data_IF_838758441261
#
_entry.id   IF_838758441261
#
_cell.length_a   1.000
_cell.length_b   1.000
_cell.length_c   1.000
_cell.angle_alpha   90.00
_cell.angle_beta   90.00
_cell.angle_gamma   90.00
#
_symmetry.space_group_name_H-M   'P 1'
#
loop_
_entity.id
_entity.type
_entity.pdbx_description
1 polymer ?
#
# COMPACT_ATOMS: atom_id res chain seq x y z
N UNK A 1 -21.70 -2.64 -19.81
CA UNK A 1 -20.69 -2.37 -18.87
C UNK A 1 -20.70 -2.27 -17.84
N UNK A 2 -19.52 -2.94 -16.55
CA UNK A 2 -19.62 -3.00 -15.48
C UNK A 2 -18.89 -1.65 -14.54
N UNK A 3 -20.36 -0.95 -13.86
CA UNK A 3 -20.09 0.04 -13.17
C UNK A 3 -18.91 -0.20 -12.27
N UNK A 4 -17.74 0.30 -12.36
CA UNK A 4 -16.47 0.52 -11.33
C UNK A 4 -16.38 1.37 -10.19
N UNK A 5 -16.66 0.94 -8.86
CA UNK A 5 -17.14 1.85 -7.59
C UNK A 5 -15.68 2.67 -7.75
N UNK A 6 -16.02 4.12 -7.20
CA UNK A 6 -14.87 4.69 -6.78
C UNK A 6 -13.31 4.12 -6.69
N UNK A 7 -12.43 4.27 -7.46
CA UNK A 7 -11.09 3.96 -7.22
C UNK A 7 -10.46 5.09 -5.91
N UNK A 8 -11.12 6.11 -5.43
CA UNK A 8 -11.25 6.97 -4.12
C UNK A 8 -11.86 6.88 -3.08
N UNK A 9 -11.15 6.83 -1.89
CA UNK A 9 -12.21 6.83 -0.88
C UNK A 9 -13.15 8.28 -0.29
N UNK A 10 -14.15 8.44 -0.32
CA UNK A 10 -14.50 9.16 0.54
C UNK A 10 -14.50 10.19 1.15
N UNK A 11 -13.53 9.90 2.29
CA UNK A 11 -12.59 10.89 2.95
C UNK A 11 -11.27 10.24 3.17
N UNK A 12 -10.47 10.82 2.60
CA UNK A 12 -8.43 10.71 2.95
C UNK A 12 -7.63 11.42 3.74
N UNK A 13 -7.17 11.51 4.78
CA UNK A 13 -6.20 11.93 5.36
C UNK A 13 -4.79 11.49 5.14
N UNK A 14 -4.49 12.06 3.73
CA UNK A 14 -2.97 11.10 4.11
C UNK A 14 -2.27 12.86 3.70
N UNK A 15 -0.83 12.49 4.36
CA UNK A 15 0.04 13.45 4.28
C UNK A 15 0.77 13.40 2.91
N UNK A 16 1.78 14.16 2.85
CA UNK A 16 2.47 14.86 1.85
C UNK A 16 3.46 13.23 1.12
N UNK A 17 2.67 12.37 -0.27
CA UNK A 17 3.68 11.23 -0.51
C UNK A 17 4.64 11.51 -1.17
N UNK A 18 5.51 13.01 -1.39
CA UNK A 18 6.42 13.26 -2.33
C UNK A 18 7.35 12.33 -2.50
N UNK A 19 7.56 12.11 -1.01
CA UNK A 19 8.89 10.72 -1.10
C UNK A 19 8.46 9.06 -0.89
N UNK A 20 8.03 8.40 -1.80
CA UNK A 20 7.72 7.14 -1.16
C UNK A 20 8.26 6.00 -1.49
N UNK A 21 8.45 4.70 -1.18
CA UNK A 21 9.18 3.76 -1.68
C UNK A 21 7.79 2.31 -2.44
N UNK A 22 6.92 3.31 -2.72
CA UNK A 22 5.93 2.31 -3.71
C UNK A 22 6.31 1.57 -4.64
N UNK A 23 7.07 2.52 -5.74
CA UNK A 23 7.53 2.14 -7.22
C UNK A 23 8.38 0.85 -6.68
N UNK A 24 9.44 0.29 -5.61
CA UNK A 24 10.07 -1.03 -5.56
C UNK A 24 9.14 -2.17 -4.98
N UNK A 25 7.94 -1.28 -4.41
CA UNK A 25 6.79 -2.30 -3.88
C UNK A 25 6.20 -3.06 -5.04
N UNK A 26 5.97 -2.18 -6.06
CA UNK A 26 4.84 -2.25 -6.79
C UNK A 26 5.59 -3.72 -7.82
N UNK A 27 6.97 -3.12 -8.58
CA UNK A 27 7.45 -4.01 -9.01
C UNK A 27 8.16 -5.09 -8.39
N UNK A 28 8.30 -5.32 -6.73
CA UNK A 28 9.16 -6.36 -6.22
C UNK A 28 7.45 -7.30 -6.73
N UNK A 29 6.30 -6.55 -6.06
CA UNK A 29 5.17 -7.63 -6.23
C UNK A 29 4.89 -8.05 -7.46
N UNK A 30 4.91 -7.18 -8.72
CA UNK A 30 4.70 -7.82 -10.06
C UNK A 30 5.70 -8.39 -10.26
N UNK A 31 6.75 -8.78 -9.97
CA UNK A 31 7.83 -10.15 -10.22
C UNK A 31 7.20 -11.77 -9.61
N UNK A 32 5.80 -11.64 -9.11
CA UNK A 32 5.07 -12.49 -8.27
C UNK A 32 4.31 -13.11 -10.06
N UNK A 33 4.42 -12.43 -10.95
CA UNK A 33 3.21 -12.33 -12.15
C UNK A 33 1.80 -11.83 -11.60
N UNK A 34 2.07 -11.37 -10.72
CA UNK A 34 0.48 -10.35 -10.25
C UNK A 34 0.39 -9.19 -11.18
N UNK A 35 -0.67 -8.38 -11.20
CA UNK A 35 -0.52 -6.99 -11.52
C UNK A 35 -1.26 -6.34 -10.08
N UNK A 36 -0.53 -4.85 -9.34
CA UNK A 36 -1.06 -3.90 -8.76
C UNK A 36 -2.32 -3.42 -9.40
N UNK A 37 -3.22 -3.15 -8.72
CA UNK A 37 -4.10 -2.33 -9.33
C UNK A 37 -4.08 -0.97 -9.10
N UNK A 38 -4.40 0.12 -9.83
CA UNK A 38 -4.50 1.34 -9.75
C UNK A 38 -4.49 1.94 -7.93
N UNK A 39 -5.92 1.59 -7.56
CA UNK A 39 -6.49 2.14 -5.79
C UNK A 39 -5.05 1.18 -4.80
N UNK A 40 -4.81 -0.29 -5.29
CA UNK A 40 -4.00 -0.38 -4.25
C UNK A 40 -2.33 0.43 -4.46
N UNK A 41 -1.91 0.52 -5.42
CA UNK A 41 -0.52 1.86 -5.88
C UNK A 41 -1.12 3.22 -5.15
N UNK A 42 -1.98 3.86 -5.03
CA UNK A 42 -2.30 4.71 -4.74
C UNK A 42 -2.44 4.84 -2.75
N UNK A 43 -2.98 3.42 -2.36
CA UNK A 43 -2.67 3.21 -1.31
C UNK A 43 -1.32 3.20 -0.82
N UNK A 44 -0.82 2.31 -1.12
CA UNK A 44 0.64 1.64 -1.21
C UNK A 44 1.98 3.36 -0.90
N UNK A 45 1.60 4.03 -1.86
CA UNK A 45 1.94 5.21 -1.93
C UNK A 45 1.77 5.94 -0.70
N UNK A 46 1.06 6.22 0.13
CA UNK A 46 0.84 6.83 1.47
C UNK A 46 0.85 6.05 2.44
N UNK A 47 1.21 5.13 2.34
CA UNK A 47 2.03 3.31 3.25
C UNK A 47 3.06 3.64 3.38
N UNK A 48 3.83 3.72 2.56
CA UNK A 48 5.58 4.10 2.19
C UNK A 48 5.90 5.22 2.20
N UNK A 49 5.29 6.05 2.55
CA UNK A 49 6.08 7.82 2.52
C UNK A 49 6.54 8.04 3.37
N UNK A 50 7.86 8.43 3.34
CA UNK A 50 8.53 8.68 4.23
C UNK A 50 9.14 10.33 3.96
N UNK A 51 9.26 11.32 5.25
CA UNK A 51 9.83 12.74 5.44
C UNK A 51 11.13 12.82 5.29
N UNK A 52 11.44 14.12 5.06
CA UNK A 52 12.38 14.68 4.49
C UNK A 52 13.94 13.91 5.46
N UNK A 53 13.60 13.51 6.51
CA UNK A 53 14.38 12.57 7.54
C UNK A 53 14.74 11.72 7.16
N UNK A 54 13.66 10.52 6.60
CA UNK A 54 13.66 8.93 6.11
C UNK A 54 12.70 8.22 7.05
N UNK A 55 12.05 8.91 8.31
CA UNK A 55 11.16 8.48 8.67
C UNK A 55 9.66 8.47 8.15
N UNK A 56 8.88 7.25 8.66
CA UNK A 56 7.40 7.00 7.89
C UNK A 56 7.08 8.23 8.30
N UNK A 57 5.66 8.95 7.46
CA UNK A 57 5.02 9.75 7.59
C UNK A 57 4.00 9.48 8.03
N UNK A 58 3.22 8.17 7.72
CA UNK A 58 2.07 7.54 8.85
C UNK A 58 3.07 6.03 9.11
N UNK A 59 3.21 6.58 10.82
CA UNK A 59 3.29 5.15 11.77
C UNK A 59 1.69 3.99 11.92
N UNK A 60 0.61 5.16 11.81
CA UNK A 60 -0.65 3.97 11.65
C UNK A 60 -1.16 4.40 10.45
N UNK A 61 -2.02 3.62 10.31
CA UNK A 61 -2.56 3.82 8.79
C UNK A 61 -3.91 2.67 8.59
N UNK A 62 -5.06 3.11 8.25
CA UNK A 62 -6.10 2.35 7.94
C UNK A 62 -7.25 2.62 6.93
N UNK A 63 -7.66 1.56 6.42
CA UNK A 63 -8.76 2.01 5.34
C UNK A 63 -10.05 0.82 5.35
N UNK A 64 -11.22 1.64 5.41
CA UNK A 64 -12.50 0.77 5.47
C UNK A 64 -12.93 0.23 3.38
N UNK A 65 -12.56 -0.70 3.47
CA UNK A 65 -12.95 -1.10 1.92
C UNK A 65 -14.27 -2.30 2.03
N UNK A 66 -14.60 -2.09 1.06
CA UNK A 66 -15.52 -3.49 1.24
C UNK A 66 -15.49 -4.80 0.59
N UNK A 67 -15.92 -5.62 1.03
CA UNK A 67 -15.55 -7.50 0.90
C UNK A 67 -15.05 -7.49 -0.47
N UNK A 68 -14.01 -8.62 -0.81
CA UNK A 68 -13.71 -9.35 -2.39
C UNK A 68 -12.94 -8.24 -3.07
N UNK A 69 -12.36 -6.84 -2.63
CA UNK A 69 -12.17 -5.82 -3.35
C UNK A 69 -10.50 -6.35 -3.69
N UNK A 70 -9.89 -7.42 -3.23
CA UNK A 70 -8.50 -7.26 -2.91
C UNK A 70 -7.62 -6.42 -1.88
N UNK A 71 -8.55 -5.91 -1.11
CA UNK A 71 -7.49 -5.45 0.00
C UNK A 71 -6.40 -6.34 0.57
N UNK A 72 -6.53 -8.10 0.55
CA UNK A 72 -5.42 -8.61 1.23
C UNK A 72 -4.31 -8.30 0.65
N UNK A 73 -4.06 -7.92 -0.76
CA UNK A 73 -3.09 -7.87 -1.70
C UNK A 73 -2.56 -6.34 -1.57
N UNK A 74 -3.05 -5.93 -0.66
CA UNK A 74 -2.57 -4.56 -0.28
C UNK A 74 -1.48 -4.82 1.04
N UNK A 75 -1.63 -5.48 1.37
CA UNK A 75 -1.17 -6.02 2.89
C UNK A 75 0.24 -6.85 2.46
N UNK A 76 -0.45 -7.55 1.28
CA UNK A 76 0.91 -8.96 0.38
C UNK A 76 2.00 -7.36 0.04
N UNK A 77 1.38 -6.87 -0.78
CA UNK A 77 2.59 -5.69 -1.08
C UNK A 77 3.62 -5.08 0.11
N UNK A 78 2.68 -4.66 0.92
CA UNK A 78 3.42 -3.99 1.88
C UNK A 78 4.40 -5.00 2.48
N UNK A 79 4.04 -6.11 2.78
CA UNK A 79 4.07 -7.01 3.96
C UNK A 79 6.13 -7.35 2.70
N UNK A 80 6.13 -7.60 1.18
CA UNK A 80 6.84 -8.09 0.26
C UNK A 80 8.17 -7.06 0.75
N UNK A 81 7.47 -5.88 0.31
CA UNK A 81 8.96 -4.77 0.70
C UNK A 81 9.46 -4.22 1.78
N UNK A 82 8.69 -5.03 2.69
CA UNK A 82 9.33 -4.84 4.07
C UNK A 82 10.47 -6.16 4.49
N UNK A 83 9.57 -7.04 4.44
CA UNK A 83 10.90 -8.23 4.61
C UNK A 83 11.92 -8.12 3.52
N UNK A 84 11.90 -7.82 1.97
CA UNK A 84 13.17 -8.52 1.24
C UNK A 84 13.83 -6.74 0.79
N UNK A 85 13.26 -5.73 1.07
CA UNK A 85 14.01 -4.35 0.89
C UNK A 85 14.45 -3.78 1.46
N UNK A 86 13.45 -3.41 2.78
CA UNK A 86 13.81 -3.00 3.91
C UNK A 86 14.20 -3.65 5.28
N UNK A 87 14.50 -5.16 5.06
CA UNK A 87 14.45 -5.98 6.09
C UNK A 87 13.84 -6.23 7.72
N UNK A 88 12.56 -5.62 7.25
CA UNK A 88 11.75 -5.13 8.93
C UNK A 88 10.96 -6.82 9.16
N UNK A 89 11.02 -6.81 10.55
CA UNK A 89 10.14 -8.08 11.41
C UNK A 89 9.13 -7.41 11.49
N UNK A 90 8.02 -7.84 10.58
CA UNK A 90 6.78 -8.07 10.05
C UNK A 90 5.98 -8.89 11.29
N UNK A 91 4.97 -8.47 12.02
CA UNK A 91 4.06 -9.44 12.40
C UNK A 91 2.47 -9.16 11.57
N UNK A 92 2.16 -10.66 11.52
CA UNK A 92 0.75 -10.58 10.88
C UNK A 92 0.11 -10.93 11.35
N UNK A 93 -1.41 -10.34 11.59
CA UNK A 93 -2.58 -10.68 12.50
C UNK A 93 -3.88 -11.00 11.64
N UNK A 94 -4.17 -12.01 11.27
CA UNK A 94 -5.91 -12.49 10.70
C UNK A 94 -6.45 -12.39 12.05
N UNK A 95 -7.40 -10.99 12.44
CA UNK A 95 -8.41 -11.18 13.32
C UNK A 95 -9.66 -11.38 12.70
#
# INVERSE_FOLDING_TARGET
>A
MARKGSQKPTQSIILSTKNSLFNDAVELYEKSGRKARQWQINLLKAILSRNKKGLWEHTKFGWSISRRNGKNEVVAQREMIGIVILNEKILHTNS
#
